data_IF_116901875958
#
_entry.id   IF_116901875958
#
_cell.length_a   1.000
_cell.length_b   1.000
_cell.length_c   1.000
_cell.angle_alpha   90.00
_cell.angle_beta   90.00
_cell.angle_gamma   90.00
#
_symmetry.space_group_name_H-M   'P 1'
#
loop_
_entity.id
_entity.type
_entity.pdbx_description
1 polymer ?
#
# COMPACT_ATOMS: atom_id res chain seq x y z
N UNK A 1 -28.94 -39.94 1.08
CA UNK A 1 -28.47 -38.78 1.54
C UNK A 1 -27.69 -37.72 1.38
N UNK A 2 -27.06 -37.70 2.18
CA UNK A 2 -25.66 -37.16 2.79
C UNK A 2 -24.92 -37.60 1.67
N UNK A 3 -24.83 -38.25 1.21
CA UNK A 3 -23.36 -38.66 -0.13
C UNK A 3 -23.94 -37.51 -1.43
N UNK A 4 -24.99 -37.48 -1.68
CA UNK A 4 -25.78 -37.05 -2.80
C UNK A 4 -25.28 -35.57 -2.91
N UNK A 5 -25.77 -34.59 -1.10
CA UNK A 5 -25.21 -33.91 -1.25
C UNK A 5 -23.45 -33.26 -0.48
N UNK A 6 -22.86 -34.39 -0.80
CA UNK A 6 -21.63 -33.88 -0.49
C UNK A 6 -21.18 -33.79 -2.06
N UNK A 7 -21.64 -34.87 -2.65
CA UNK A 7 -21.15 -34.57 -4.18
C UNK A 7 -21.67 -33.28 -4.97
N UNK A 8 -22.45 -32.38 -4.67
CA UNK A 8 -23.50 -31.54 -5.08
C UNK A 8 -22.50 -30.49 -3.97
N UNK A 9 -22.14 -30.59 -3.14
CA UNK A 9 -21.23 -29.70 -2.45
C UNK A 9 -19.80 -29.53 -3.56
N UNK A 10 -18.87 -30.63 -3.65
CA UNK A 10 -17.71 -31.03 -4.26
C UNK A 10 -17.89 -30.19 -5.69
N UNK A 11 -19.03 -30.99 -6.24
CA UNK A 11 -19.21 -29.84 -8.02
C UNK A 11 -19.22 -28.69 -7.96
N UNK A 12 -19.77 -28.28 -7.14
CA UNK A 12 -20.05 -26.33 -6.98
C UNK A 12 -18.72 -26.08 -6.62
N UNK A 13 -18.19 -26.32 -5.79
CA UNK A 13 -16.80 -25.97 -5.27
C UNK A 13 -15.63 -26.05 -6.62
N UNK A 14 -15.79 -27.74 -7.27
CA UNK A 14 -15.60 -27.52 -8.34
C UNK A 14 -15.62 -26.37 -9.59
N UNK A 15 -17.09 -26.20 -9.64
CA UNK A 15 -17.47 -25.05 -10.60
C UNK A 15 -17.20 -23.47 -10.34
N UNK A 16 -17.29 -23.51 -9.22
CA UNK A 16 -16.98 -22.14 -8.67
C UNK A 16 -15.27 -21.99 -8.88
N UNK A 17 -14.42 -22.80 -8.63
CA UNK A 17 -12.96 -23.20 -8.76
C UNK A 17 -12.75 -22.66 -10.34
N UNK A 18 -13.42 -23.66 -11.14
CA UNK A 18 -12.94 -23.38 -12.41
C UNK A 18 -13.73 -22.19 -13.46
N UNK A 19 -14.75 -21.08 -12.28
CA UNK A 19 -14.89 -19.97 -13.10
C UNK A 19 -13.79 -19.01 -12.19
N UNK A 20 -13.77 -19.00 -11.40
CA UNK A 20 -12.38 -17.94 -11.02
C UNK A 20 -10.90 -18.53 -11.32
N UNK A 21 -10.88 -19.82 -11.96
CA UNK A 21 -9.54 -19.82 -12.85
C UNK A 21 -9.90 -19.18 -14.12
N UNK A 22 -10.84 -19.38 -14.64
CA UNK A 22 -10.98 -19.10 -16.07
C UNK A 22 -10.83 -17.52 -16.08
N UNK A 23 -11.28 -16.74 -15.05
CA UNK A 23 -11.23 -15.14 -14.85
C UNK A 23 -9.80 -14.91 -14.23
N UNK A 24 -8.83 -15.31 -14.00
CA UNK A 24 -7.28 -14.67 -13.62
C UNK A 24 -6.80 -14.89 -14.74
N UNK A 25 -5.66 -13.81 -15.22
CA UNK A 25 -5.11 -13.19 -16.47
C UNK A 25 -3.32 -13.43 -15.82
N UNK A 26 -2.36 -13.80 -16.37
CA UNK A 26 -1.11 -13.56 -16.35
C UNK A 26 -0.99 -11.71 -16.81
N UNK A 27 0.42 -11.48 -16.23
CA UNK A 27 0.61 -10.14 -16.39
C UNK A 27 0.75 -9.60 -18.02
N UNK A 28 1.16 -10.65 -19.04
CA UNK A 28 0.60 -10.49 -20.34
C UNK A 28 -1.26 -10.36 -21.04
N UNK A 29 -2.11 -10.30 -20.19
CA UNK A 29 -3.54 -10.44 -20.41
C UNK A 29 -3.71 -12.14 -21.19
N UNK A 30 -2.61 -13.29 -20.42
CA UNK A 30 -3.31 -14.34 -21.06
C UNK A 30 -3.89 -14.98 -20.05
N UNK A 31 -4.67 -16.33 -20.10
CA UNK A 31 -5.80 -17.12 -19.06
C UNK A 31 -4.38 -17.80 -18.43
N UNK A 32 -4.44 -17.68 -17.05
CA UNK A 32 -3.49 -18.42 -15.93
C UNK A 32 -3.49 -19.38 -15.89
N UNK A 33 -2.36 -20.35 -16.57
CA UNK A 33 -2.17 -21.44 -15.95
C UNK A 33 -1.85 -22.37 -14.73
N UNK A 34 -2.69 -23.19 -14.05
CA UNK A 34 -3.02 -23.66 -12.95
C UNK A 34 -1.59 -23.89 -12.28
N UNK A 35 -1.02 -24.87 -13.39
CA UNK A 35 0.13 -25.53 -12.78
C UNK A 35 1.90 -24.84 -12.92
N UNK A 36 1.83 -23.47 -13.28
CA UNK A 36 2.72 -22.93 -13.57
C UNK A 36 2.61 -20.90 -12.43
N UNK A 37 1.33 -20.62 -12.31
CA UNK A 37 1.34 -19.08 -11.95
C UNK A 37 0.33 -19.90 -10.39
N UNK A 38 0.78 -18.86 -9.69
CA UNK A 38 0.24 -18.79 -8.25
C UNK A 38 1.09 -19.41 -6.74
N UNK A 39 0.31 -20.28 -6.08
CA UNK A 39 1.25 -20.95 -5.10
C UNK A 39 2.37 -20.32 -4.36
N UNK A 40 3.03 -20.90 -3.45
CA UNK A 40 3.92 -20.00 -2.53
C UNK A 40 4.97 -19.47 -3.10
N UNK A 41 5.74 -19.81 -4.76
CA UNK A 41 6.65 -19.55 -5.16
C UNK A 41 6.60 -18.20 -5.52
N UNK A 42 5.49 -18.17 -5.92
CA UNK A 42 4.43 -16.45 -6.51
C UNK A 42 4.25 -15.90 -5.03
N UNK A 43 4.23 -15.89 -4.31
CA UNK A 43 3.91 -15.83 -2.85
C UNK A 43 5.10 -14.90 -2.16
N UNK A 44 6.05 -15.69 -2.48
CA UNK A 44 7.41 -15.57 -1.94
C UNK A 44 8.15 -14.21 -2.42
N UNK A 45 7.62 -13.66 -3.65
CA UNK A 45 7.99 -12.64 -4.23
C UNK A 45 7.50 -11.62 -3.62
N UNK A 46 6.11 -11.29 -3.28
CA UNK A 46 5.30 -10.51 -2.61
C UNK A 46 5.43 -10.25 -1.40
N UNK A 47 6.00 -11.27 -0.45
CA UNK A 47 6.56 -11.77 1.21
C UNK A 47 7.59 -10.70 1.03
N UNK A 48 9.08 -11.17 -0.17
CA UNK A 48 9.88 -9.97 -0.42
C UNK A 48 9.53 -8.65 -0.13
N UNK A 49 8.89 -8.31 -0.94
CA UNK A 49 8.34 -6.90 -1.13
C UNK A 49 8.28 -6.42 -0.06
N UNK A 50 7.15 -7.13 0.55
CA UNK A 50 6.48 -6.74 2.34
C UNK A 50 7.89 -6.38 3.06
N UNK A 51 8.84 -7.14 3.03
CA UNK A 51 9.96 -7.13 4.16
C UNK A 51 11.22 -5.85 3.51
N UNK A 52 11.04 -5.52 2.51
CA UNK A 52 11.65 -4.64 1.92
C UNK A 52 10.85 -2.72 2.03
N UNK A 53 9.63 -2.98 1.98
CA UNK A 53 8.63 -2.11 1.88
C UNK A 53 8.90 -1.61 3.11
N UNK A 54 8.27 -2.39 4.08
CA UNK A 54 8.03 -2.12 5.89
C UNK A 54 9.38 -1.70 6.50
N UNK A 55 11.19 -2.48 6.27
CA UNK A 55 12.12 -1.87 6.39
C UNK A 55 12.66 -0.33 6.23
N UNK A 56 12.12 -0.31 4.63
CA UNK A 56 12.00 1.19 4.42
C UNK A 56 11.60 1.64 5.32
N UNK A 57 10.14 1.97 5.46
CA UNK A 57 9.36 2.85 6.18
C UNK A 57 9.38 3.07 7.59
N UNK A 58 9.78 1.46 7.86
CA UNK A 58 9.91 2.12 9.21
C UNK A 58 10.93 2.64 10.11
N UNK A 59 12.11 2.62 8.32
CA UNK A 59 13.53 3.62 8.70
C UNK A 59 12.78 5.05 8.68
N UNK A 60 12.30 5.48 7.85
CA UNK A 60 12.11 6.48 7.28
C UNK A 60 10.78 6.82 8.67
N UNK A 61 9.99 6.41 9.30
CA UNK A 61 9.00 7.03 10.07
C UNK A 61 9.35 7.51 11.29
N UNK A 62 10.69 6.16 11.80
CA UNK A 62 10.81 6.26 13.42
C UNK A 62 11.88 7.47 13.26
N UNK A 63 12.83 7.54 12.23
CA UNK A 63 13.72 8.74 12.54
C UNK A 63 13.88 9.93 11.54
N UNK A 64 12.30 10.04 11.25
CA UNK A 64 11.99 11.26 10.42
C UNK A 64 11.76 12.68 11.00
N UNK A 65 11.25 12.12 12.56
CA UNK A 65 11.24 13.65 13.78
C UNK A 65 13.06 13.68 13.83
N UNK A 66 13.60 13.10 14.18
CA UNK A 66 15.42 13.72 14.28
C UNK A 66 15.39 14.55 12.88
N UNK A 67 15.12 14.09 12.01
CA UNK A 67 15.91 14.82 10.47
C UNK A 67 14.86 16.44 10.51
N UNK A 68 13.68 16.66 11.25
CA UNK A 68 12.99 17.41 10.63
C UNK A 68 13.35 18.23 12.00
N UNK A 69 13.90 18.12 13.21
CA UNK A 69 14.38 18.37 14.09
C UNK A 69 15.53 19.02 13.86
N UNK A 70 16.63 17.93 13.73
CA UNK A 70 18.01 18.95 13.78
C UNK A 70 18.55 19.13 12.27
N UNK A 71 17.61 18.99 11.43
CA UNK A 71 18.22 19.21 10.11
C UNK A 71 17.25 20.16 9.56
N UNK A 72 15.94 20.11 9.37
CA UNK A 72 14.91 21.16 8.95
C UNK A 72 14.78 22.23 9.86
N UNK A 73 15.07 22.54 11.14
CA UNK A 73 15.25 23.24 12.41
C UNK A 73 13.79 23.85 12.63
N UNK A 74 12.64 22.91 12.39
CA UNK A 74 11.18 22.83 13.14
C UNK A 74 11.32 22.91 14.62
N UNK A 75 10.49 23.38 15.06
CA UNK A 75 10.01 23.21 16.58
C UNK A 75 9.64 21.85 16.86
N UNK A 76 9.94 21.10 17.92
CA UNK A 76 9.19 19.72 18.49
C UNK A 76 7.64 19.53 18.25
N UNK A 77 7.14 20.65 18.70
CA UNK A 77 5.63 20.61 18.16
C UNK A 77 5.45 20.51 16.66
N UNK A 78 6.00 21.44 15.84
CA UNK A 78 5.32 21.11 14.57
C UNK A 78 5.92 19.57 13.94
N UNK A 79 6.80 19.60 14.62
CA UNK A 79 7.99 18.28 14.05
C UNK A 79 7.09 16.93 14.46
N UNK A 80 6.29 16.95 15.61
CA UNK A 80 5.49 15.77 16.55
C UNK A 80 4.39 15.85 14.98
N UNK A 81 3.37 17.09 14.95
CA UNK A 81 2.40 17.19 14.06
C UNK A 81 2.88 16.41 12.93
N UNK A 82 3.91 16.92 11.95
CA UNK A 82 4.52 17.02 10.47
C UNK A 82 4.81 15.26 10.57
N UNK A 83 5.26 14.56 11.33
CA UNK A 83 5.42 12.95 11.50
C UNK A 83 4.34 12.32 11.60
N UNK A 84 3.11 13.03 12.70
CA UNK A 84 2.06 12.35 12.95
C UNK A 84 0.86 12.30 11.87
N UNK A 85 1.20 13.97 10.86
CA UNK A 85 -0.04 14.27 9.89
C UNK A 85 1.00 12.93 8.79
N UNK A 86 1.82 12.50 8.45
CA UNK A 86 2.95 12.04 7.21
C UNK A 86 2.26 10.17 7.47
N UNK A 87 2.02 10.26 8.98
CA UNK A 87 1.56 8.45 9.03
C UNK A 87 0.29 8.24 8.91
N UNK A 88 -0.60 9.64 9.23
CA UNK A 88 -2.04 9.75 9.09
C UNK A 88 -2.73 9.35 7.86
N UNK A 89 -1.75 10.20 6.63
CA UNK A 89 -1.77 10.27 5.62
C UNK A 89 -1.74 9.56 4.72
N UNK A 90 -0.67 8.40 5.22
CA UNK A 90 -0.09 6.61 4.91
C UNK A 90 -1.43 6.21 4.67
N UNK A 91 -2.22 5.79 5.81
CA UNK A 91 -3.25 5.37 5.94
C UNK A 91 -4.52 5.91 5.88
N UNK A 92 -5.00 7.35 5.63
CA UNK A 92 -6.05 7.63 4.54
C UNK A 92 -6.13 7.17 3.04
N UNK A 93 -4.48 7.42 2.48
CA UNK A 93 -4.24 6.87 1.16
C UNK A 93 -4.52 5.55 0.88
N UNK A 94 -4.18 4.78 2.24
CA UNK A 94 -4.00 3.54 1.75
C UNK A 94 -5.86 2.70 1.48
N UNK A 95 -6.81 3.84 1.95
CA UNK A 95 -8.19 3.58 1.35
C UNK A 95 -8.45 3.87 0.03
N UNK A 96 -7.77 4.81 -0.30
CA UNK A 96 -7.66 5.15 -1.51
C UNK A 96 -7.09 4.44 -2.79
N UNK A 97 -5.72 3.92 -2.06
CA UNK A 97 -4.85 2.64 -2.84
C UNK A 97 -6.01 1.35 -3.11
N UNK A 98 -6.87 1.43 -1.98
CA UNK A 98 -7.26 -0.34 -2.14
C UNK A 98 -8.62 0.34 -3.37
N UNK A 99 -9.36 1.55 -3.12
CA UNK A 99 -10.11 1.92 -4.07
C UNK A 99 -9.52 1.80 -5.60
N UNK A 100 -8.81 2.62 -5.88
CA UNK A 100 -7.68 2.61 -7.66
C UNK A 100 -7.49 0.78 -7.80
N UNK A 101 -7.13 0.09 -7.26
CA UNK A 101 -7.07 -1.23 -7.31
C UNK A 101 -8.13 -1.96 -7.24
N UNK A 102 -9.17 -1.75 -6.97
CA UNK A 102 -10.35 -2.44 -7.05
C UNK A 102 -10.94 -2.04 -8.87
N UNK A 103 -11.14 -0.59 -8.53
CA UNK A 103 -11.76 -0.04 -9.65
C UNK A 103 -10.93 -0.13 -11.11
N UNK A 104 -9.83 0.15 -11.56
CA UNK A 104 -9.23 0.48 -12.39
C UNK A 104 -8.21 -0.19 -13.04
N UNK A 105 -7.29 -0.53 -11.63
CA UNK A 105 -5.70 -0.98 -12.04
C UNK A 105 -5.15 -2.33 -11.95
N UNK A 106 -6.01 -2.96 -11.12
CA UNK A 106 -5.53 -3.96 -10.19
C UNK A 106 -4.32 -4.05 -9.72
N UNK A 107 -4.62 -5.20 -8.72
CA UNK A 107 -3.60 -5.02 -7.34
C UNK A 107 -1.90 -5.15 -8.00
N UNK A 108 -1.74 -5.97 -8.76
CA UNK A 108 -0.71 -5.58 -9.51
C UNK A 108 -0.04 -4.21 -10.08
N UNK A 109 -0.41 -3.82 -11.23
CA UNK A 109 -0.40 -2.31 -11.55
C UNK A 109 0.00 -1.28 -10.26
N UNK A 110 -1.25 -1.51 -9.64
CA UNK A 110 -1.53 -0.57 -8.30
C UNK A 110 0.19 -0.51 -7.19
N UNK A 111 0.46 -1.45 -7.09
CA UNK A 111 1.79 -1.49 -6.45
C UNK A 111 2.96 -1.48 -6.99
N UNK A 112 3.08 -1.81 -8.48
CA UNK A 112 4.21 -1.42 -9.35
C UNK A 112 4.39 -0.22 -9.67
N UNK A 113 3.18 0.89 -10.04
CA UNK A 113 2.89 2.35 -10.28
C UNK A 113 3.27 2.86 -8.94
N UNK A 114 2.29 2.64 -7.98
CA UNK A 114 3.12 3.32 -6.78
C UNK A 114 4.09 2.96 -5.90
N UNK A 115 4.85 1.93 -5.50
CA UNK A 115 5.68 1.40 -5.84
C UNK A 115 7.41 2.49 -6.22
N UNK A 116 7.04 2.68 -7.40
CA UNK A 116 8.12 3.61 -7.92
C UNK A 116 7.86 5.09 -7.61
N UNK A 117 6.64 5.47 -7.13
CA UNK A 117 6.29 6.55 -6.67
C UNK A 117 6.59 6.64 -5.46
N UNK A 118 6.69 6.02 -4.18
CA UNK A 118 7.42 5.50 -3.34
C UNK A 118 8.84 5.92 -3.49
N UNK A 119 9.31 5.49 -4.12
CA UNK A 119 10.87 5.16 -4.66
C UNK A 119 11.14 6.74 -5.28
N UNK A 120 10.33 7.28 -5.65
CA UNK A 120 10.85 8.37 -5.98
C UNK A 120 10.55 9.30 -4.93
N UNK A 121 9.67 9.41 -4.04
CA UNK A 121 10.09 10.30 -2.56
C UNK A 121 10.69 9.72 -2.08
N UNK A 122 11.42 8.56 -1.73
CA UNK A 122 12.52 8.14 -0.89
C UNK A 122 13.88 8.54 -1.51
N UNK A 123 14.22 8.85 -2.71
CA UNK A 123 15.14 9.82 -3.59
C UNK A 123 15.16 11.09 -3.00
N UNK A 124 14.34 11.17 -3.70
CA UNK A 124 13.96 13.27 -3.57
C UNK A 124 14.33 13.21 -1.83
N UNK A 125 13.86 12.48 -0.74
CA UNK A 125 14.29 12.81 0.65
C UNK A 125 15.78 12.68 0.79
N UNK A 126 16.11 11.38 0.10
CA UNK A 126 17.61 11.84 -0.15
C UNK A 126 18.86 12.46 -0.48
N UNK A 127 18.46 12.54 -1.60
CA UNK A 127 18.56 13.92 -2.58
C UNK A 127 18.87 15.49 -1.68
N UNK A 128 17.85 15.73 -0.87
CA UNK A 128 17.51 16.83 0.05
C UNK A 128 18.56 16.45 1.03
N UNK A 129 18.36 15.22 2.02
CA UNK A 129 19.05 15.29 2.44
C UNK A 129 21.14 15.11 2.56
N UNK A 130 21.23 15.19 1.38
CA UNK A 130 22.61 15.04 1.07
C UNK A 130 22.89 16.61 0.72
N UNK A 131 22.36 17.27 -0.51
CA UNK A 131 22.97 18.42 -0.83
C UNK A 131 22.65 19.22 0.07
N UNK A 132 23.77 20.24 0.39
CA UNK A 132 23.38 21.23 1.67
C UNK A 132 22.74 22.92 1.19
N UNK A 133 22.49 22.78 -0.10
CA UNK A 133 21.81 24.01 -0.32
C UNK A 133 20.57 23.97 -0.61
N UNK A 134 19.88 22.53 -0.94
CA UNK A 134 18.36 22.30 -0.34
C UNK A 134 18.24 22.18 1.06
N UNK A 135 18.87 22.07 1.74
CA UNK A 135 18.77 22.62 3.74
C UNK A 135 19.12 24.06 3.95
N UNK A 136 18.75 24.49 5.18
CA UNK A 136 19.06 25.55 6.16
C UNK A 136 20.36 25.34 6.25
N UNK A 137 20.64 26.65 6.59
CA UNK A 137 22.00 26.62 6.88
C UNK A 137 22.44 25.81 8.42
N UNK A 138 23.66 25.06 8.83
CA UNK A 138 23.62 24.22 9.74
C UNK A 138 23.29 25.15 11.31
N UNK A 139 22.49 24.42 11.92
CA UNK A 139 22.20 25.64 13.18
C UNK A 139 22.03 24.06 14.01
N UNK A 140 22.75 24.49 15.66
CA UNK A 140 22.17 23.83 16.81
C UNK A 140 21.36 24.29 17.14
N UNK A 141 20.12 23.12 17.15
CA UNK A 141 18.98 23.93 17.69
C UNK A 141 18.84 23.83 19.56
N UNK A 142 20.29 22.97 20.05
CA UNK A 142 20.28 22.48 21.40
C UNK A 142 20.84 23.68 21.62
N UNK A 143 21.86 24.88 20.95
CA UNK A 143 22.97 25.81 21.70
C UNK A 143 22.51 27.24 21.38
N UNK A 144 21.58 27.19 19.94
CA UNK A 144 21.38 28.30 19.38
C UNK A 144 19.68 28.88 19.46
N UNK A 145 18.94 27.50 19.87
CA UNK A 145 17.51 27.85 20.09
C UNK A 145 16.61 28.62 19.13
N UNK A 146 15.51 29.56 19.52
CA UNK A 146 15.16 30.16 18.23
C UNK A 146 15.46 30.76 17.04
N UNK A 147 16.89 31.03 17.18
CA UNK A 147 17.94 32.04 16.15
C UNK A 147 18.25 30.72 14.73
N UNK A 148 17.62 29.57 14.84
CA UNK A 148 18.04 28.66 13.84
C UNK A 148 16.64 28.52 12.77
N UNK A 149 17.17 29.05 11.31
CA UNK A 149 16.28 29.59 10.35
C UNK A 149 15.47 28.24 9.67
N UNK A 150 14.43 28.59 10.39
CA UNK A 150 13.85 27.39 9.85
C UNK A 150 13.61 27.07 8.26
N UNK A 151 13.38 25.38 7.67
CA UNK A 151 12.77 25.23 6.24
C UNK A 151 11.97 26.45 5.57
N UNK A 152 12.21 27.63 5.10
CA UNK A 152 10.83 28.16 3.83
C UNK A 152 11.21 28.03 2.87
N UNK A 153 10.49 28.67 2.10
CA UNK A 153 10.00 28.60 0.70
C UNK A 153 10.19 27.16 -0.06
N UNK A 154 10.96 27.17 -0.95
CA UNK A 154 11.11 26.05 -1.42
C UNK A 154 12.08 24.63 -0.82
N UNK A 155 12.66 24.80 -0.26
CA UNK A 155 13.42 23.63 0.53
C UNK A 155 12.13 23.29 1.27
N UNK A 156 11.61 23.66 1.95
CA UNK A 156 9.76 22.92 2.70
C UNK A 156 9.27 22.54 1.85
N UNK A 157 8.87 22.80 0.75
CA UNK A 157 8.25 22.31 -0.60
C UNK A 157 8.48 21.36 -0.98
N UNK A 158 10.03 21.20 -1.11
CA UNK A 158 10.84 19.92 -1.87
C UNK A 158 10.43 18.71 -0.68
N UNK A 159 10.41 18.94 0.73
CA UNK A 159 10.21 18.15 1.78
C UNK A 159 8.98 17.58 1.74
N UNK A 160 7.74 18.68 1.60
CA UNK A 160 7.01 17.70 1.96
C UNK A 160 6.23 17.06 0.41
N UNK A 161 6.85 17.64 -0.37
CA UNK A 161 6.86 16.66 -1.73
C UNK A 161 7.04 15.33 -1.83
N UNK A 162 8.08 15.62 -1.60
CA UNK A 162 9.00 14.09 -1.04
C UNK A 162 8.56 13.37 -0.02
N UNK A 163 8.13 13.86 1.32
CA UNK A 163 7.14 13.08 2.04
C UNK A 163 5.92 12.70 1.74
N UNK A 164 5.21 13.69 1.21
CA UNK A 164 3.70 13.31 0.21
C UNK A 164 3.84 12.22 -0.79
N UNK A 165 4.69 12.49 -1.50
CA UNK A 165 5.17 10.63 -2.38
C UNK A 165 5.11 10.09 -1.59
N UNK A 166 5.83 9.99 -0.43
CA UNK A 166 6.79 8.53 0.35
C UNK A 166 4.98 7.80 0.49
N UNK A 167 4.38 8.79 1.42
CA UNK A 167 3.13 8.17 2.01
C UNK A 167 1.87 7.98 0.82
N UNK A 168 1.68 8.74 0.07
CA UNK A 168 1.34 7.98 -1.44
C UNK A 168 1.87 6.80 -1.98
N UNK A 169 3.24 6.64 -2.07
CA UNK A 169 3.18 5.25 -2.60
C UNK A 169 3.03 4.39 -1.19
N UNK A 170 3.65 4.80 -0.17
CA UNK A 170 3.57 3.30 0.94
C UNK A 170 2.21 3.06 1.00
N UNK A 171 1.20 4.25 1.35
CA UNK A 171 -0.20 3.64 1.74
C UNK A 171 -0.68 2.85 0.48
N UNK A 172 -0.73 2.87 -0.93
CA UNK A 172 -1.38 2.45 -1.89
C UNK A 172 -0.62 1.54 -1.88
N UNK A 173 0.92 0.75 -2.05
CA UNK A 173 1.21 -0.49 -1.80
C UNK A 173 1.01 -1.58 -0.83
N UNK A 174 0.69 -1.21 0.49
CA UNK A 174 0.46 -1.89 1.79
C UNK A 174 -0.53 -2.86 1.41
N UNK A 175 -1.96 -2.11 1.49
CA UNK A 175 -3.41 -3.16 1.43
C UNK A 175 -3.33 -3.93 0.21
N UNK A 176 -2.39 -3.61 -1.14
CA UNK A 176 -2.73 -4.11 -2.43
C UNK A 176 -1.67 -5.68 -2.09
N UNK A 177 -1.17 -5.25 -1.37
CA UNK A 177 0.48 -6.13 -1.69
C UNK A 177 -0.05 -7.72 -0.42
N UNK A 178 -0.60 -7.49 0.58
CA UNK A 178 -1.40 -8.25 1.23
C UNK A 178 -2.77 -9.02 0.26
N UNK A 179 -3.28 -8.39 -0.21
CA UNK A 179 -4.52 -8.43 -1.21
C UNK A 179 -3.99 -9.61 -1.91
N UNK A 180 -3.04 -9.16 -2.94
CA UNK A 180 -2.18 -9.83 -3.90
C UNK A 180 -1.65 -11.15 -4.28
N UNK A 181 -0.66 -10.97 -2.76
CA UNK A 181 0.11 -12.08 -2.22
C UNK A 181 -1.07 -13.28 -1.68
N UNK A 182 -2.72 -13.07 -0.91
CA UNK A 182 -3.30 -14.20 -0.72
C UNK A 182 -3.99 -13.99 -1.70
N UNK A 183 -4.26 -13.42 -3.17
CA UNK A 183 -4.93 -14.59 -4.20
C UNK A 183 -3.79 -15.20 -4.83
N UNK A 184 -2.63 -15.36 -4.63
CA UNK A 184 -1.98 -16.66 -5.31
C UNK A 184 -2.15 -18.26 -4.96
N UNK A 185 -3.27 -18.12 -3.98
CA UNK A 185 -3.55 -18.81 -3.29
C UNK A 185 -5.07 -19.57 -3.94
N UNK A 186 -5.67 -20.53 -4.07
CA UNK A 186 -7.08 -21.14 -4.26
C UNK A 186 -7.41 -21.07 -2.94
N UNK A 187 -9.09 -21.01 -2.70
CA UNK A 187 -9.49 -21.17 -1.47
C UNK A 187 -9.33 -22.79 -0.77
N UNK A 188 -7.74 -22.87 -0.28
CA UNK A 188 -7.13 -23.97 0.68
C UNK A 188 -6.98 -23.29 1.95
N UNK A 189 -7.62 -23.08 2.41
CA UNK A 189 -7.70 -22.71 3.99
C UNK A 189 -6.09 -23.18 4.59
N UNK A 190 -5.90 -24.14 4.76
CA UNK A 190 -4.83 -24.41 5.41
C UNK A 190 -3.38 -23.18 4.66
N UNK A 191 -2.85 -23.18 3.12
CA UNK A 191 -2.34 -22.98 2.67
C UNK A 191 -2.25 -21.34 2.84
N UNK A 192 -3.49 -20.98 2.82
CA UNK A 192 -3.85 -19.67 3.10
C UNK A 192 -3.23 -19.01 4.57
N UNK A 193 -3.49 -19.67 5.30
CA UNK A 193 -3.17 -19.43 6.67
C UNK A 193 -1.83 -19.59 7.13
N UNK A 194 -0.84 -20.70 6.36
CA UNK A 194 0.58 -20.04 6.54
C UNK A 194 1.18 -19.01 5.64
N UNK A 195 0.42 -18.62 4.77
CA UNK A 195 0.63 -17.71 3.75
C UNK A 195 0.83 -15.91 4.88
N UNK A 196 -0.46 -16.41 5.75
CA UNK A 196 -0.80 -14.91 6.36
C UNK A 196 0.29 -15.20 8.07
N UNK A 197 0.70 -16.13 8.13
CA UNK A 197 2.06 -16.33 9.03
C UNK A 197 3.06 -15.95 8.66
N UNK A 198 3.34 -16.44 7.68
CA UNK A 198 4.82 -15.98 6.54
C UNK A 198 4.76 -14.40 6.41
N UNK A 199 3.56 -13.76 6.15
CA UNK A 199 3.45 -12.19 5.96
C UNK A 199 3.70 -11.38 7.44
N UNK A 200 3.16 -12.01 7.92
CA UNK A 200 3.43 -11.22 9.61
C UNK A 200 5.11 -11.67 10.20
N UNK A 201 5.82 -12.48 9.67
CA UNK A 201 6.69 -13.19 10.15
C UNK A 201 7.88 -12.13 9.22
N UNK A 202 7.37 -12.11 7.86
CA UNK A 202 8.31 -11.40 7.19
C UNK A 202 7.93 -9.35 7.29
N UNK A 203 6.97 -9.15 7.77
CA UNK A 203 6.87 -7.82 8.32
C UNK A 203 7.35 -7.75 9.64
N UNK A 204 7.62 -8.28 10.75
CA UNK A 204 8.63 -8.19 11.96
C UNK A 204 9.99 -8.35 11.84
N UNK A 205 10.18 -8.95 10.80
CA UNK A 205 11.83 -9.15 10.29
C UNK A 205 12.36 -7.71 9.95
N UNK A 206 11.20 -7.35 8.67
CA UNK A 206 11.85 -6.39 8.23
C UNK A 206 11.58 -4.94 8.86
N UNK A 207 10.76 -4.78 10.11
CA UNK A 207 10.82 -3.69 11.29
C UNK A 207 11.94 -4.06 12.31
N UNK A 208 12.27 -5.09 12.65
CA UNK A 208 13.14 -5.46 13.51
C UNK A 208 14.70 -5.09 13.04
N UNK A 209 14.80 -4.95 11.28
CA UNK A 209 15.86 -4.80 10.88
C UNK A 209 16.09 -3.07 10.61
N UNK A 210 14.68 -2.75 10.51
CA UNK A 210 14.38 -1.43 9.88
C UNK A 210 15.08 -0.46 11.54
N UNK A 211 14.70 -1.11 12.62
CA UNK A 211 14.97 -0.67 13.94
C UNK A 211 16.37 -0.40 14.77
N UNK A 212 16.93 -1.36 14.65
CA UNK A 212 18.61 -1.83 14.43
C UNK A 212 19.35 -1.19 13.94
N UNK A 213 19.61 -1.71 12.91
CA UNK A 213 20.38 -2.00 12.09
C UNK A 213 20.08 -0.46 10.73
N UNK A 214 19.12 -0.09 10.11
CA UNK A 214 19.07 1.29 9.84
C UNK A 214 19.02 2.18 10.69
N UNK A 215 18.72 2.26 11.73
CA UNK A 215 18.46 3.44 12.67
C UNK A 215 19.77 3.39 12.93
N UNK A 216 20.59 2.83 13.61
CA UNK A 216 22.32 2.81 13.67
C UNK A 216 22.91 3.13 12.59
N UNK A 217 22.60 2.73 11.17
CA UNK A 217 23.45 3.73 10.69
C UNK A 217 22.73 5.30 10.36
N UNK A 218 21.87 5.38 10.44
CA UNK A 218 21.08 6.74 10.40
C UNK A 218 22.12 7.87 11.29
N UNK A 219 22.09 6.98 12.72
CA UNK A 219 22.53 7.86 14.05
C UNK A 219 24.15 8.24 13.66
N UNK A 220 24.86 6.95 13.14
CA UNK A 220 26.48 7.04 12.83
C UNK A 220 27.04 7.65 11.71
N UNK A 221 25.93 7.42 10.97
CA UNK A 221 26.46 7.58 9.25
C UNK A 221 25.52 9.01 8.76
N UNK A 222 24.84 9.18 9.19
CA UNK A 222 24.41 10.46 8.79
C UNK A 222 22.92 9.96 8.10
N UNK A 223 21.74 11.28 8.14
CA UNK A 223 20.30 11.45 8.14
C UNK A 223 20.54 10.79 6.25
N UNK A 224 21.37 10.90 5.77
CA UNK A 224 21.37 11.40 3.89
C UNK A 224 21.64 9.77 3.49
N UNK A 225 22.43 8.99 4.27
CA UNK A 225 22.96 7.76 4.05
C UNK A 225 21.57 6.49 4.42
N UNK A 226 20.88 6.87 5.58
CA UNK A 226 19.36 6.27 5.74
C UNK A 226 18.27 6.30 4.92
N UNK A 227 18.34 7.33 4.44
CA UNK A 227 16.90 7.81 3.48
C UNK A 227 17.62 7.27 1.93
N UNK A 228 18.68 7.05 1.49
CA UNK A 228 19.69 6.48 0.85
C UNK A 228 19.55 4.76 1.31
N UNK A 229 19.53 4.56 1.75
CA UNK A 229 19.46 2.67 2.26
C UNK A 229 17.99 2.28 2.25
N UNK A 230 16.99 3.62 2.82
CA UNK A 230 15.93 3.22 2.56
C UNK A 230 15.47 3.30 1.24
N UNK A 231 16.32 3.77 0.60
CA UNK A 231 15.73 4.16 -0.54
C UNK A 231 16.18 2.80 -1.98
N UNK A 232 17.80 1.91 -1.58
CA UNK A 232 17.53 1.26 -2.02
C UNK A 232 16.90 -0.18 -1.67
N UNK A 233 16.27 -0.33 -0.45
CA UNK A 233 15.40 -1.30 0.16
C UNK A 233 14.34 -1.34 -0.47
N UNK A 234 13.99 -0.37 -0.54
CA UNK A 234 12.39 0.02 -1.56
C UNK A 234 12.89 -0.68 -3.04
N UNK A 235 13.72 -0.44 -3.59
CA UNK A 235 14.50 -0.48 -4.81
C UNK A 235 14.34 -2.13 -4.92
N UNK A 236 15.22 -2.94 -4.24
CA UNK A 236 15.18 -4.46 -3.81
C UNK A 236 13.85 -4.90 -4.19
N UNK A 237 12.91 -4.33 -3.22
CA UNK A 237 11.57 -4.77 -2.71
C UNK A 237 10.75 -4.43 -4.44
N UNK A 238 11.05 -3.56 -5.29
CA UNK A 238 10.55 -3.54 -6.32
C UNK A 238 11.07 -4.42 -7.60
N UNK A 239 12.45 -4.72 -7.30
CA UNK A 239 12.67 -5.68 -7.91
C UNK A 239 12.65 -7.07 -7.97
N UNK A 240 12.15 -7.25 -6.83
CA UNK A 240 11.39 -8.86 -6.25
C UNK A 240 10.03 -8.53 -6.49
N UNK A 241 9.31 -7.58 -6.49
CA UNK A 241 7.98 -7.74 -7.36
C UNK A 241 8.36 -8.09 -9.23
N UNK A 242 9.02 -7.08 -9.27
CA UNK A 242 9.53 -7.45 -10.70
C UNK A 242 9.52 -8.96 -11.70
N UNK A 243 10.76 -9.51 -10.51
CA UNK A 243 11.45 -11.00 -10.85
C UNK A 243 10.09 -12.03 -10.90
N UNK A 244 9.28 -11.72 -9.86
CA UNK A 244 7.62 -12.50 -9.97
C UNK A 244 6.93 -12.71 -10.87
N UNK A 245 6.98 -11.41 -11.76
CA UNK A 245 5.97 -11.54 -13.07
C UNK A 245 5.97 -12.41 -13.56
N UNK A 246 6.39 -13.67 -13.81
CA UNK A 246 5.95 -14.68 -14.52
C UNK A 246 5.38 -15.68 -13.79
N UNK A 247 4.99 -15.13 -12.36
CA UNK A 247 4.65 -16.77 -11.47
C UNK A 247 3.54 -15.81 -11.09
N UNK A 248 3.56 -14.60 -11.18
CA UNK A 248 1.79 -14.48 -10.57
C UNK A 248 0.52 -14.42 -11.79
N UNK A 249 -0.25 -15.09 -10.64
CA UNK A 249 -1.32 -15.01 -11.06
C UNK A 249 -2.89 -13.62 -10.46
N UNK A 250 -2.93 -12.56 -11.74
CA UNK A 250 -3.55 -11.98 -11.29
C UNK A 250 -4.90 -12.00 -11.38
N UNK A 251 -6.05 -11.19 -10.82
CA UNK A 251 -7.44 -11.35 -10.68
C UNK A 251 -7.78 -9.55 -11.38
N UNK A 252 -8.73 -10.16 -12.56
CA UNK A 252 -8.86 -8.36 -12.66
C UNK A 252 -9.77 -7.84 -11.65
N UNK A 253 -10.19 -6.40 -12.08
CA UNK A 253 -10.52 -5.53 -11.27
C UNK A 253 -12.29 -6.27 -11.14
N UNK A 254 -12.60 -6.29 -9.58
CA UNK A 254 -13.77 -6.67 -9.58
C UNK A 254 -14.88 -5.63 -9.11
N UNK A 255 -14.54 -4.50 -9.20
CA UNK A 255 -15.43 -3.13 -9.32
C UNK A 255 -14.97 -3.05 -7.22
N UNK A 256 -14.79 -1.67 -6.95
CA UNK A 256 -15.27 -1.07 -5.56
C UNK A 256 -15.84 -1.23 -5.04
N UNK A 257 -16.36 -1.46 -3.57
CA UNK A 257 -17.59 -1.96 -2.71
C UNK A 257 -17.43 -0.28 -2.24
N UNK A 258 -16.87 0.47 -2.33
CA UNK A 258 -17.12 2.12 -1.92
C UNK A 258 -17.94 2.33 -2.92
N UNK A 259 -18.62 2.27 -4.33
CA UNK A 259 -19.29 2.46 -5.16
C UNK A 259 -20.20 2.22 -4.88
N UNK A 260 -20.77 1.26 -4.72
CA UNK A 260 -22.23 0.28 -3.55
C UNK A 260 -22.62 1.42 -2.44
N UNK A 261 -21.28 1.39 -2.09
CA UNK A 261 -22.41 2.53 -0.40
C UNK A 261 -22.23 3.84 -0.96
N UNK A 262 -21.43 4.04 -1.33
CA UNK A 262 -21.55 5.91 -2.08
C UNK A 262 -23.31 5.77 -2.94
N UNK A 263 -23.37 4.72 -3.52
CA UNK A 263 -24.89 5.03 -4.11
C UNK A 263 -25.84 4.42 -3.71
N UNK A 264 -26.09 4.37 -2.31
CA UNK A 264 -26.68 3.37 -1.65
C UNK A 264 -27.05 4.78 -0.17
N UNK A 265 -25.76 5.58 0.14
CA UNK A 265 -25.82 7.38 0.78
C UNK A 265 -26.40 8.39 0.20
N UNK A 266 -26.04 8.22 -1.34
CA UNK A 266 -26.82 8.59 -2.54
C UNK A 266 -28.40 8.95 -2.30
N UNK A 267 -28.67 8.05 -2.67
CA UNK A 267 -30.19 7.45 -2.84
C UNK A 267 -30.78 7.72 -1.58
N UNK A 268 -30.29 6.95 -0.58
CA UNK A 268 -31.06 7.28 0.71
C UNK A 268 -30.82 9.03 1.30
N UNK A 269 -30.12 10.12 0.45
CA UNK A 269 -30.41 11.46 1.15
C UNK A 269 -31.13 12.05 -0.33
N UNK A 270 -30.96 11.88 -0.84
CA UNK A 270 -31.85 12.30 -2.55
C UNK A 270 -33.23 11.39 -2.27
N UNK A 271 -33.49 10.47 -2.04
CA UNK A 271 -34.89 9.83 -1.46
C UNK A 271 -35.42 9.81 -0.34
N UNK A 272 -34.84 11.08 0.61
CA UNK A 272 -34.79 10.71 2.08
C UNK A 272 -36.60 11.48 2.01
N UNK A 273 -37.40 11.99 1.24
CA UNK A 273 -38.68 12.32 0.94
C UNK A 273 -39.39 11.71 0.98
N UNK A 274 -39.01 10.30 0.22
CA UNK A 274 -39.93 9.52 -0.35
C UNK A 274 -40.39 8.59 0.97
N UNK A 275 -41.96 8.61 0.87
CA UNK A 275 -42.93 7.86 1.60
C UNK A 275 -42.57 6.29 1.16
N UNK A 276 -41.87 5.46 1.99
CA UNK A 276 -42.41 3.84 2.08
C UNK A 276 -44.06 3.36 1.52
N UNK A 277 -43.99 2.46 0.41
CA UNK A 277 -44.86 2.12 0.00
C UNK A 277 -45.31 0.55 1.13
N UNK A 278 -46.59 0.81 1.74
CA UNK A 278 -46.46 0.12 3.11
C UNK A 278 -47.03 -1.61 2.58
N UNK A 279 -46.31 -1.89 1.49
CA UNK A 279 -46.82 -3.07 1.00
C UNK A 279 -45.47 -3.51 1.03
N UNK A 280 -44.88 -5.06 1.40
CA UNK A 280 -43.83 -5.96 0.81
C UNK A 280 -43.70 -6.70 -0.17
N UNK A 281 -44.83 -6.46 -1.00
CA UNK A 281 -44.55 -7.52 -2.21
C UNK A 281 -45.05 -6.79 -3.48
N UNK A 282 -45.25 -5.40 -3.55
CA UNK A 282 -44.73 -4.50 -4.79
C UNK A 282 -43.98 -4.11 -4.91
N UNK A 283 -43.16 -5.58 -6.46
CA UNK A 283 -41.93 -5.22 -6.61
C UNK A 283 -41.80 -3.61 -7.17
N UNK A 284 -40.56 -2.92 -6.52
CA UNK A 284 -40.14 -1.76 -7.12
C UNK A 284 -40.15 -1.79 -8.78
N UNK A 285 -40.93 -1.27 -9.53
CA UNK A 285 -40.78 -0.95 -10.70
C UNK A 285 -39.76 0.30 -10.69
N UNK A 286 -38.43 0.56 -10.43
CA UNK A 286 -37.92 1.23 -11.33
C UNK A 286 -38.43 1.34 -12.19
N UNK A 287 -39.21 2.34 -12.98
CA UNK A 287 -39.45 3.08 -14.15
C UNK A 287 -38.07 3.25 -14.69
N UNK A 288 -37.64 2.24 -15.74
CA UNK A 288 -36.27 2.10 -16.75
C UNK A 288 -36.93 3.16 -17.61
N UNK A 289 -36.23 4.88 -17.39
CA UNK A 289 -36.37 5.60 -18.01
C UNK A 289 -35.01 6.24 -18.16
N UNK A 290 -34.08 5.62 -18.93
CA UNK A 290 -32.98 6.31 -19.81
C UNK A 290 -31.56 6.89 -19.45
N UNK A 291 -30.44 6.35 -19.84
CA UNK A 291 -28.92 7.08 -20.36
C UNK A 291 -28.50 7.57 -19.17
N UNK A 292 -27.13 7.37 -19.57
CA UNK A 292 -26.03 7.61 -20.05
C UNK A 292 -24.99 6.24 -19.28
#
# INVERSE_FOLDING_TARGET
>A
MEERRGNIKAENEMNINMKEEQSTFDWRGRPSNPNKHGGFQAASFVLGLQAFEIMAIAAVGNNLITYVINEMHFSLSNSANIVTNFVGTIFLLALLGGYLSDSFLGSFWTMLIFGFVELSGLILLSVQAHVPQLKPPKCNMVTDGEKCEEAKGVKGLIFFVALYLVALGSGCVKPNMIAHGADQFNIQTKKLSTYFNAAYFAFSVGELIALTLLIWIQTHAGMYVGFGLSAAAMAMGLITLVSGTLYYRNKPPQGSIFTPVAQVLVAAILKRKQICPSNPNSNCSMHQTQRF
#
